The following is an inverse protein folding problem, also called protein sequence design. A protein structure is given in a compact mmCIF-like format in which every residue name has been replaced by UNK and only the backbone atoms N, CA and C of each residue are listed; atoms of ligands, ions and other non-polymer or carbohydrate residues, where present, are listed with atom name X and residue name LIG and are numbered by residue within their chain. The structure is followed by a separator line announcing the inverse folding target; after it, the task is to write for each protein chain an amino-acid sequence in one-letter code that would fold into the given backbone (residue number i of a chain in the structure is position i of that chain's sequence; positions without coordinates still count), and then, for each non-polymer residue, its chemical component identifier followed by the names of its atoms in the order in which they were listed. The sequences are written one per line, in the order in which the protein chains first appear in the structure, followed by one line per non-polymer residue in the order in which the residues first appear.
data_IF_133258788818
#
_entry.id   IF_133258788818
#
_cell.length_a   1.000
_cell.length_b   1.000
_cell.length_c   1.000
_cell.angle_alpha   90.00
_cell.angle_beta   90.00
_cell.angle_gamma   90.00
#
_symmetry.space_group_name_H-M   'P 1'
#
loop_
_entity.id
_entity.type
_entity.pdbx_description
1 polymer ?
#
# COMPACT_ATOMS: atom_id res chain seq x y z
N UNK A 1 2.55 12.37 7.14
CA UNK A 1 1.04 12.45 8.37
C UNK A 1 1.40 13.40 9.69
N UNK A 2 2.69 13.99 9.94
CA UNK A 2 3.00 15.03 11.08
C UNK A 2 2.41 16.44 10.85
N UNK A 3 2.29 16.26 9.32
CA UNK A 3 2.41 17.86 8.48
C UNK A 3 1.11 18.17 8.52
N UNK A 4 0.08 16.79 7.83
CA UNK A 4 -1.55 16.56 7.94
C UNK A 4 -1.94 16.89 8.94
N UNK A 5 -1.64 16.37 9.86
CA UNK A 5 -2.35 16.65 11.63
C UNK A 5 -1.77 18.08 11.86
N UNK A 6 -0.53 18.33 11.66
CA UNK A 6 -0.09 20.10 12.30
C UNK A 6 -1.26 21.14 11.22
N UNK A 7 -1.09 20.55 10.11
CA UNK A 7 -2.20 21.81 9.25
C UNK A 7 -3.82 22.01 9.75
N UNK A 8 -4.41 20.50 10.16
CA UNK A 8 -5.65 20.50 10.96
C UNK A 8 -5.99 21.55 11.67
N UNK A 9 -4.53 20.87 12.92
CA UNK A 9 -4.80 21.35 14.32
C UNK A 9 -4.60 22.82 13.99
N UNK A 10 -4.22 23.71 12.97
CA UNK A 10 -4.54 25.35 12.91
C UNK A 10 -5.48 25.47 11.94
N UNK A 11 -6.47 24.77 11.66
CA UNK A 11 -7.58 24.87 11.27
C UNK A 11 -7.46 25.66 9.43
N UNK A 12 -6.24 25.21 8.76
CA UNK A 12 -6.01 25.00 7.05
C UNK A 12 -6.00 24.07 6.94
N UNK A 13 -7.17 23.33 6.00
CA UNK A 13 -8.11 22.84 5.73
C UNK A 13 -7.20 22.57 3.92
N UNK A 14 -6.98 23.56 3.30
CA UNK A 14 -6.35 23.57 2.03
C UNK A 14 -5.06 23.33 2.20
N UNK A 15 -4.42 23.94 3.16
CA UNK A 15 -2.79 23.17 3.36
C UNK A 15 -2.74 21.55 3.80
N UNK A 16 -3.50 21.82 4.43
CA UNK A 16 -3.93 19.72 4.95
C UNK A 16 -3.73 18.64 3.58
N UNK A 17 -5.09 19.23 2.75
CA UNK A 17 -5.22 18.64 1.55
C UNK A 17 -3.56 18.76 0.83
N UNK A 18 -3.40 20.21 0.60
CA UNK A 18 -1.81 19.88 -0.54
C UNK A 18 -0.92 19.11 0.15
N UNK A 19 -0.77 18.45 1.68
CA UNK A 19 0.18 18.21 2.53
C UNK A 19 -0.39 16.71 1.94
N UNK A 20 -1.61 16.47 2.04
CA UNK A 20 -1.86 15.32 1.55
C UNK A 20 -1.43 14.48 0.62
N UNK A 21 -2.23 15.24 -0.66
CA UNK A 21 -1.62 14.76 -2.31
C UNK A 21 -0.14 14.93 -2.10
N UNK A 22 0.56 15.82 -1.55
CA UNK A 22 2.29 15.77 -1.86
C UNK A 22 2.94 13.92 -1.13
N UNK A 23 2.19 13.87 0.15
CA UNK A 23 2.68 12.44 1.33
C UNK A 23 1.66 11.28 0.25
N UNK A 24 0.98 11.24 -0.78
CA UNK A 24 0.42 10.56 -1.76
C UNK A 24 1.28 10.20 -2.98
N UNK A 25 2.42 11.54 -3.58
CA UNK A 25 2.60 11.50 -4.58
C UNK A 25 4.40 10.97 -4.26
N UNK A 26 4.95 11.03 -3.09
CA UNK A 26 5.75 11.02 -2.22
C UNK A 26 6.17 9.26 -2.35
N UNK A 27 4.98 8.62 -1.31
CA UNK A 27 5.17 6.97 -1.42
C UNK A 27 5.02 6.59 -2.57
N UNK A 28 4.09 6.86 -3.38
CA UNK A 28 3.57 5.99 -4.48
C UNK A 28 5.10 6.59 -5.38
N UNK A 29 5.62 7.03 -5.34
CA UNK A 29 7.19 7.50 -6.49
C UNK A 29 8.15 6.60 -5.60
N UNK A 30 8.45 6.71 -4.66
CA UNK A 30 9.11 5.40 -3.61
C UNK A 30 8.69 4.07 -3.80
N UNK A 31 7.62 4.02 -3.47
CA UNK A 31 7.24 2.27 -3.77
C UNK A 31 7.32 1.92 -4.97
N UNK A 32 7.13 3.08 -6.16
CA UNK A 32 7.15 2.37 -7.31
C UNK A 32 8.95 2.05 -7.48
N UNK A 33 9.69 2.93 -7.33
CA UNK A 33 11.03 2.94 -7.24
C UNK A 33 11.75 1.80 -6.60
N UNK A 34 11.24 1.25 -5.38
CA UNK A 34 11.70 -0.01 -4.50
C UNK A 34 10.95 -0.82 -5.61
N UNK A 35 9.90 -1.06 -6.14
CA UNK A 35 9.21 -1.87 -6.88
C UNK A 35 10.33 -2.32 -8.44
N UNK A 36 10.94 -0.99 -8.89
CA UNK A 36 11.98 -1.29 -10.11
C UNK A 36 13.20 -1.99 -9.58
N UNK A 37 13.23 -1.22 -8.34
CA UNK A 37 14.47 -2.05 -7.93
C UNK A 37 14.23 -3.50 -7.56
N UNK A 38 13.97 -3.96 -6.60
CA UNK A 38 13.37 -5.26 -6.71
C UNK A 38 12.80 -5.94 -7.84
N UNK A 39 12.25 -5.61 -8.97
CA UNK A 39 12.04 -6.52 -10.07
C UNK A 39 13.77 -6.49 -11.18
N UNK A 40 14.70 -5.37 -11.02
CA UNK A 40 15.74 -6.01 -11.81
C UNK A 40 16.49 -6.33 -11.05
N UNK A 41 16.20 -6.44 -9.20
CA UNK A 41 17.67 -7.62 -9.00
C UNK A 41 16.74 -8.81 -8.72
N UNK A 42 16.17 -8.85 -9.51
CA UNK A 42 14.64 -10.28 -8.06
C UNK A 42 16.24 -11.35 -8.18
N UNK A 43 16.86 -11.66 -9.05
CA UNK A 43 17.87 -12.99 -9.65
C UNK A 43 19.21 -12.78 -8.09
N UNK A 44 19.44 -12.20 -8.66
CA UNK A 44 20.41 -11.94 -7.66
C UNK A 44 19.87 -11.88 -6.02
N UNK A 45 19.31 -11.39 -5.45
CA UNK A 45 18.37 -11.11 -4.66
C UNK A 45 18.40 -12.63 -4.20
N UNK A 46 17.67 -13.15 -5.05
CA UNK A 46 17.15 -14.57 -4.30
C UNK A 46 18.21 -15.41 -4.48
N UNK A 47 19.13 -15.23 -5.00
CA UNK A 47 20.54 -16.19 -5.27
C UNK A 47 21.43 -15.52 -3.77
N UNK A 48 21.42 -14.60 -3.46
CA UNK A 48 22.07 -14.32 -2.52
C UNK A 48 21.51 -14.65 -1.12
N UNK A 49 20.41 -14.78 -0.87
CA UNK A 49 19.22 -15.16 0.59
C UNK A 49 19.48 -16.65 0.59
N UNK A 50 18.83 -17.46 -0.94
CA UNK A 50 18.67 -18.88 -1.11
C UNK A 50 20.06 -19.73 -1.43
N UNK A 51 21.06 -18.81 -1.90
CA UNK A 51 22.12 -19.69 -2.58
C UNK A 51 21.74 -20.51 -3.42
N UNK A 52 22.81 -21.98 -3.33
CA UNK A 52 21.95 -22.56 -4.40
C UNK A 52 21.04 -23.49 -3.96
N UNK A 53 20.00 -23.33 -4.48
CA UNK A 53 18.50 -24.10 -4.05
C UNK A 53 18.44 -24.80 -5.47
N UNK A 54 17.23 -25.67 -5.26
CA UNK A 54 16.56 -26.80 -6.32
C UNK A 54 15.76 -25.74 -7.08
N UNK A 55 16.48 -26.05 -8.47
CA UNK A 55 15.65 -25.30 -9.37
C UNK A 55 13.95 -24.69 -9.29
N UNK A 56 13.12 -26.05 -9.09
CA UNK A 56 11.57 -25.35 -8.62
C UNK A 56 11.41 -24.68 -7.41
N UNK A 57 12.69 -24.40 -6.35
CA UNK A 57 12.26 -23.95 -5.28
C UNK A 57 12.63 -22.53 -5.97
N UNK A 58 13.38 -22.20 -6.62
CA UNK A 58 13.77 -21.23 -6.90
C UNK A 58 13.32 -20.55 -7.62
N UNK A 59 12.20 -21.28 -8.89
CA UNK A 59 11.35 -20.46 -9.52
C UNK A 59 10.23 -19.76 -8.96
N UNK A 60 9.61 -21.04 -7.62
CA UNK A 60 8.60 -21.00 -7.01
C UNK A 60 9.09 -19.31 -6.01
N UNK A 61 9.84 -19.59 -6.09
CA UNK A 61 10.13 -18.14 -5.39
C UNK A 61 10.76 -17.00 -5.96
N UNK A 62 10.98 -16.88 -7.28
CA UNK A 62 10.83 -15.67 -8.04
C UNK A 62 9.43 -15.51 -8.68
N UNK A 63 8.67 -16.38 -8.64
CA UNK A 63 7.29 -16.21 -8.75
C UNK A 63 6.60 -15.19 -7.47
N UNK A 64 6.89 -15.53 -6.61
CA UNK A 64 6.13 -14.85 -5.36
C UNK A 64 6.92 -13.82 -5.14
N UNK A 65 8.11 -13.69 -5.18
CA UNK A 65 8.92 -12.06 -5.29
C UNK A 65 8.26 -11.19 -6.09
N UNK A 66 8.05 -11.61 -7.41
CA UNK A 66 7.10 -10.65 -8.31
C UNK A 66 5.62 -10.61 -8.28
N UNK A 67 5.11 -11.83 -7.55
CA UNK A 67 3.16 -11.38 -6.98
C UNK A 67 3.39 -9.86 -6.15
N UNK A 68 5.09 -10.54 -5.11
CA UNK A 68 5.51 -9.28 -3.38
C UNK A 68 5.38 -8.09 -4.36
N UNK A 69 6.36 -7.62 -4.94
CA UNK A 69 6.77 -6.92 -5.31
C UNK A 69 6.02 -5.41 -6.07
N UNK A 70 5.25 -6.85 -7.05
CA UNK A 70 3.62 -5.94 -7.48
C UNK A 70 2.98 -5.36 -7.01
N UNK A 71 2.90 -6.21 -5.43
CA UNK A 71 1.82 -5.62 -4.44
C UNK A 71 2.18 -4.18 -3.98
N UNK A 72 3.36 -3.67 -3.65
CA UNK A 72 3.69 -2.75 -3.12
C UNK A 72 3.47 -1.39 -3.49
N UNK A 73 2.94 -0.44 -4.68
CA UNK A 73 2.72 0.25 -5.03
C UNK A 73 1.21 0.44 -4.22
N UNK A 74 0.17 -0.69 -4.00
CA UNK A 74 -0.80 -1.16 -3.70
C UNK A 74 -1.46 -0.66 -1.95
N UNK A 75 -0.03 -1.55 -1.17
CA UNK A 75 0.14 -1.23 0.46
C UNK A 75 0.80 0.04 0.27
N UNK A 76 1.74 0.72 -0.47
CA UNK A 76 2.26 2.15 -0.11
C UNK A 76 1.11 3.07 -0.29
N UNK A 77 -0.44 2.78 -1.19
CA UNK A 77 -1.53 3.39 -1.30
C UNK A 77 -2.10 3.04 0.48
N UNK A 78 -2.48 2.12 0.29
CA UNK A 78 -3.43 1.94 1.78
C UNK A 78 -2.95 1.83 2.44
N UNK A 79 -1.40 2.22 2.95
CA UNK A 79 -0.55 2.82 3.95
C UNK A 79 -0.90 4.42 4.18
N UNK A 80 -0.66 5.06 3.01
CA UNK A 80 -0.91 6.33 3.18
C UNK A 80 -2.35 6.99 3.52
N UNK A 81 -3.05 5.62 2.91
CA UNK A 81 -4.84 6.16 3.25
C UNK A 81 -4.74 5.92 4.59
N UNK A 82 -4.30 4.89 5.51
CA UNK A 82 -4.36 4.97 6.64
C UNK A 82 -4.06 6.14 7.68
N UNK A 83 -2.87 6.30 7.35
CA UNK A 83 -2.21 7.20 7.86
C UNK A 83 -3.12 8.35 7.61
N UNK A 84 -3.48 9.13 6.95
CA UNK A 84 -4.40 10.15 6.86
C UNK A 84 -5.88 10.05 7.76
N UNK A 85 -6.63 9.19 7.53
CA UNK A 85 -7.63 8.30 8.51
C UNK A 85 -7.30 8.21 10.22
N UNK A 86 -5.63 8.26 10.61
CA UNK A 86 -5.66 8.39 11.78
C UNK A 86 -5.59 10.23 12.17
N UNK A 87 -5.02 10.67 11.16
CA UNK A 87 -4.58 12.21 11.51
C UNK A 87 -6.27 12.77 11.33
N UNK A 88 -7.46 12.21 10.86
CA UNK A 88 -8.08 12.82 11.19
C UNK A 88 -9.00 12.29 12.56
N UNK A 89 -8.65 11.61 12.82
CA UNK A 89 -9.49 10.71 14.43
C UNK A 89 -9.75 9.59 13.91
N UNK A 90 -9.78 8.81 13.18
CA UNK A 90 -10.81 7.75 12.78
C UNK A 90 -10.06 6.81 12.41
N UNK A 91 -9.40 6.36 13.80
CA UNK A 91 -8.18 4.83 13.87
C UNK A 91 -9.37 3.48 13.43
N UNK A 92 -10.66 3.71 14.11
CA UNK A 92 -11.56 2.76 13.81
C UNK A 92 -11.54 1.73 12.64
N UNK A 93 -11.67 3.19 10.96
CA UNK A 93 -11.58 2.86 10.40
C UNK A 93 -10.72 1.91 9.29
N UNK A 94 -9.04 2.86 9.98
CA UNK A 94 -7.84 1.61 9.79
C UNK A 94 -7.87 0.26 10.45
N UNK A 95 -8.24 0.20 11.52
CA UNK A 95 -8.29 -1.32 12.73
C UNK A 95 -8.96 -2.12 11.31
N UNK A 96 -10.50 -1.52 11.15
CA UNK A 96 -11.61 -2.66 10.23
C UNK A 96 -11.07 -3.20 9.32
N UNK A 97 -10.40 -1.96 8.26
CA UNK A 97 -10.24 -2.20 6.98
C UNK A 97 -8.90 -3.37 7.19
N UNK A 98 -7.60 -3.23 8.02
CA UNK A 98 -6.72 -4.50 8.32
C UNK A 98 -7.21 -5.84 8.88
N UNK A 99 -8.03 -5.18 10.17
CA UNK A 99 -9.06 -6.65 10.06
C UNK A 99 -9.78 -7.36 8.71
N UNK A 100 -10.25 -6.53 7.97
CA UNK A 100 -11.06 -7.38 6.69
C UNK A 100 -9.53 -7.92 5.91
N UNK A 101 -8.46 -7.06 5.53
CA UNK A 101 -7.57 -7.45 5.09
C UNK A 101 -6.69 -9.12 5.11
N UNK A 102 -6.78 -8.84 6.65
CA UNK A 102 -6.61 -10.11 7.22
C UNK A 102 -7.20 -11.38 6.73
N UNK A 103 -8.64 -11.14 7.11
CA UNK A 103 -9.33 -12.50 6.46
C UNK A 103 -9.76 -12.87 5.12
N UNK A 104 -9.49 -11.78 4.45
CA UNK A 104 -9.41 -11.76 3.00
C UNK A 104 -8.37 -12.23 2.44
N UNK A 105 -7.10 -12.20 2.97
CA UNK A 105 -5.45 -12.65 2.67
C UNK A 105 -5.95 -14.47 3.25
N UNK A 106 -6.42 -14.70 4.56
CA UNK A 106 -6.91 -15.81 5.09
C UNK A 106 -7.04 -16.95 4.27
N UNK A 107 -8.74 -16.28 3.66
CA UNK A 107 -9.39 -17.28 2.89
C UNK A 107 -8.79 -17.20 1.36
N UNK A 108 -8.09 -16.30 0.59
CA UNK A 108 -7.56 -16.53 -0.39
C UNK A 108 -6.89 -16.97 -0.25
N UNK A 109 -5.95 -17.61 0.93
CA UNK A 109 -4.85 -18.21 0.79
C UNK A 109 -5.32 -19.47 0.72
N UNK A 110 -6.08 -19.93 1.40
CA UNK A 110 -6.73 -21.12 1.66
C UNK A 110 -7.30 -22.01 0.41
N UNK A 111 -7.96 -20.87 0.04
CA UNK A 111 -9.23 -21.39 -1.44
C UNK A 111 -7.89 -20.99 -2.25
N UNK A 112 -6.63 -20.60 -2.50
CA UNK A 112 -5.51 -20.79 -3.80
C UNK A 112 -4.99 -22.00 -3.23
N UNK A 113 -4.27 -22.34 -2.06
CA UNK A 113 -3.07 -23.08 -1.88
C UNK A 113 -4.17 -24.69 -2.01
N UNK A 114 -5.22 -24.80 -0.91
CA UNK A 114 -5.90 -26.11 -0.62
C UNK A 114 -7.37 -26.72 -2.21
N UNK A 115 -7.73 -25.54 -2.81
CA UNK A 115 -8.60 -26.04 -3.25
C UNK A 115 -7.98 -26.03 -5.40
N UNK A 116 -7.42 -24.53 -5.38
CA UNK A 116 -6.87 -24.01 -6.53
C UNK A 116 -5.72 -25.32 -6.83
N UNK A 117 -4.72 -25.00 -5.63
CA UNK A 117 -3.32 -26.14 -5.90
C UNK A 117 -2.23 -25.51 -6.54
N UNK A 118 -2.68 -24.34 -6.15
CA UNK A 118 -1.71 -22.96 -6.94
C UNK A 118 -0.37 -22.88 -6.42
N UNK A 119 -0.42 -23.24 -5.18
CA UNK A 119 1.14 -22.97 -4.07
C UNK A 119 1.02 -21.99 -3.83
N UNK A 120 2.34 -21.86 -4.44
CA UNK A 120 2.91 -20.32 -4.09
C UNK A 120 2.44 -19.07 -4.79
N UNK A 121 2.19 -19.17 -6.07
CA UNK A 121 1.40 -18.65 -6.68
C UNK A 121 0.14 -18.13 -6.09
N UNK A 122 -0.53 -19.03 -5.95
CA UNK A 122 -2.08 -18.04 -5.30
C UNK A 122 -1.57 -17.96 -4.22
N UNK A 123 -1.24 -18.17 -3.36
CA UNK A 123 -0.55 -16.95 -2.13
C UNK A 123 -0.24 -15.38 -2.22
N UNK A 124 0.71 -15.56 -3.26
CA UNK A 124 0.89 -13.72 -4.08
C UNK A 124 -0.33 -13.50 -4.64
N UNK A 125 -1.17 -14.16 -5.26
CA UNK A 125 -2.17 -13.74 -5.87
C UNK A 125 -2.81 -13.15 -4.88
N UNK A 126 -3.29 -14.07 -3.83
CA UNK A 126 -4.36 -14.16 -1.87
C UNK A 126 -3.68 -12.52 -1.72
N UNK A 127 -2.77 -12.50 -1.38
CA UNK A 127 -1.75 -10.99 -0.76
C UNK A 127 -1.98 -10.06 -1.98
N UNK A 128 -2.01 -10.30 -3.33
CA UNK A 128 -2.67 -9.07 -3.85
C UNK A 128 -3.69 -8.27 -4.18
N UNK A 129 -4.83 -9.73 -4.03
CA UNK A 129 -6.18 -9.28 -3.74
C UNK A 129 -6.55 -8.25 -1.86
N UNK A 130 -6.04 -9.04 -1.25
CA UNK A 130 -6.26 -8.43 -0.16
C UNK A 130 -5.86 -7.23 0.32
N UNK A 131 -4.71 -6.55 -0.15
CA UNK A 131 -4.57 -5.11 -0.15
C UNK A 131 -4.67 -4.58 -0.57
N UNK A 132 -5.53 -5.03 -2.14
CA UNK A 132 -6.24 -3.98 -3.21
C UNK A 132 -7.86 -3.58 -2.04
N UNK A 133 -8.10 -5.01 -1.87
CA UNK A 133 -9.35 -4.77 -0.78
C UNK A 133 -9.02 -4.06 0.60
N UNK A 134 -8.25 -4.26 1.10
CA UNK A 134 -7.75 -2.98 2.09
C UNK A 134 -7.84 -1.39 1.54
N UNK A 135 -6.44 -1.15 0.33
CA UNK A 135 -7.04 -0.26 0.17
C UNK A 135 -8.32 0.51 -0.79
N UNK A 136 -9.12 -0.19 -1.18
CA UNK A 136 -10.26 0.39 -1.40
C UNK A 136 -11.13 0.67 -0.34
N UNK A 137 -11.15 -0.19 0.70
CA UNK A 137 -11.98 0.33 1.78
C UNK A 137 -11.43 1.31 2.08
N UNK A 138 -10.14 1.71 2.71
CA UNK A 138 -9.84 3.05 3.10
C UNK A 138 -9.88 4.06 2.14
N UNK A 139 -9.92 4.28 0.95
CA UNK A 139 -10.31 4.95 0.20
C UNK A 139 -11.78 4.88 0.44
N UNK A 140 -12.77 4.37 0.75
CA UNK A 140 -14.17 4.49 0.75
C UNK A 140 -14.23 5.58 1.67
N UNK A 141 -13.79 5.04 3.03
CA UNK A 141 -13.67 5.52 4.19
C UNK A 141 -13.17 7.09 4.40
N UNK A 142 -11.95 7.23 3.52
CA UNK A 142 -11.84 8.77 3.45
C UNK A 142 -12.55 9.66 2.07
N UNK A 143 -13.50 8.84 1.71
CA UNK A 143 -14.34 9.58 0.62
C UNK A 143 -15.56 10.13 1.35
N UNK A 144 -15.97 9.44 2.72
CA UNK A 144 -17.33 10.04 3.85
C UNK A 144 -17.40 11.65 3.51
N UNK A 145 -18.39 12.32 3.55
CA UNK A 145 -18.75 13.40 3.52
C UNK A 145 -18.46 14.32 5.19
N UNK A 146 -18.51 13.43 6.08
CA UNK A 146 -18.05 13.41 7.74
C UNK A 146 -16.61 13.05 7.55
N UNK A 147 -15.69 13.13 6.80
CA UNK A 147 -14.43 13.51 6.99
C UNK A 147 -13.78 14.63 7.26
N UNK A 148 -13.49 14.79 8.01
CA UNK A 148 -12.96 16.84 8.31
C UNK A 148 -11.84 17.41 6.97
N UNK A 149 -11.28 16.26 6.23
CA UNK A 149 -10.45 16.45 4.96
C UNK A 149 -11.37 16.42 3.60
N UNK A 150 -11.70 16.99 2.88
CA UNK A 150 -12.32 16.62 1.66
C UNK A 150 -10.83 15.53 1.17
N UNK A 151 -11.63 14.74 0.31
CA UNK A 151 -10.55 13.53 -0.18
C UNK A 151 -9.59 14.42 -0.61
N UNK A 152 -8.59 14.03 -1.16
CA UNK A 152 -7.34 14.51 -1.82
C UNK A 152 -7.32 13.95 -3.19
N UNK A 153 -8.29 14.52 -4.12
CA UNK A 153 -8.86 14.19 -5.35
C UNK A 153 -7.19 13.56 -6.02
N UNK A 154 -6.82 12.36 -6.60
CA UNK A 154 -5.48 12.24 -7.51
C UNK A 154 -5.09 13.43 -8.41
N UNK A 155 -6.10 14.39 -9.02
CA UNK A 155 -6.14 14.94 -9.78
C UNK A 155 -6.78 16.32 -9.87
N UNK A 156 -6.47 17.35 -10.44
CA UNK A 156 -4.81 17.75 -10.92
C UNK A 156 -3.68 17.38 -10.27
N UNK A 157 -2.77 17.57 -11.11
CA UNK A 157 -1.19 17.01 -10.63
C UNK A 157 -0.76 18.41 -10.12
N UNK A 158 -0.68 18.80 -9.11
CA UNK A 158 -0.13 19.72 -8.54
C UNK A 158 1.35 19.90 -7.49
N UNK A 159 2.49 20.26 -8.04
CA UNK A 159 3.79 19.95 -7.64
C UNK A 159 4.08 21.04 -7.10
N UNK A 160 4.24 21.41 -5.66
CA UNK A 160 4.64 21.82 -4.43
C UNK A 160 6.17 21.42 -3.89
N UNK A 161 7.46 22.03 -4.29
CA UNK A 161 8.83 21.54 -4.50
C UNK A 161 8.91 21.70 -2.84
N UNK A 162 8.14 22.91 -2.19
CA UNK A 162 8.81 23.71 -1.11
C UNK A 162 8.20 22.82 -0.08
N UNK A 163 7.01 21.93 0.05
CA UNK A 163 6.39 21.33 0.81
C UNK A 163 7.12 19.96 1.18
N UNK A 164 7.63 19.33 -0.23
CA UNK A 164 8.15 18.13 -0.24
C UNK A 164 9.43 17.95 0.70
N UNK A 165 10.52 19.17 1.26
CA UNK A 165 11.39 19.10 1.93
C UNK A 165 11.10 19.52 3.34
N UNK A 166 9.60 19.57 4.05
CA UNK A 166 9.08 19.90 5.12
C UNK A 166 9.10 18.33 5.46
N UNK A 167 8.72 17.38 4.35
CA UNK A 167 8.35 15.75 4.87
C UNK A 167 9.53 14.80 4.85
#
# INVERSE_FOLDING_TARGET
AVLVSEYLGKKRPDAAKTAAKMLFYVVLLVSLAIMAVCLIFRKPLLFAIFGNVEEDVMTASQIYFLMSALSYPVMAIYNAYCALLRCIGNPHATMFSSFIMNIVNLIGNSVTIFWLGWGVMGAGLATLISRSVGAYITQRALRDPHCRIPYPGMFPFEWHPSEVKKI
#
